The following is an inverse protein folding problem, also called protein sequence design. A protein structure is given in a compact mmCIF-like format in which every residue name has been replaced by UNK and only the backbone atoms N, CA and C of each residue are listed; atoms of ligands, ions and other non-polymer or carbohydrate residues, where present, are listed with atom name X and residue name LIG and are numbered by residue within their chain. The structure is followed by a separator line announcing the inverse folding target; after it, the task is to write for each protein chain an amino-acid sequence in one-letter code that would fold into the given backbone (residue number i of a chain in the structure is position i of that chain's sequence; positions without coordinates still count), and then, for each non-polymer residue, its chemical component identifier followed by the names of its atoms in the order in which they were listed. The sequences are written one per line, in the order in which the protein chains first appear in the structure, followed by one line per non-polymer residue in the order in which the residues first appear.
data_IF_289684343475
#
_entry.id   IF_289684343475
#
_cell.length_a   1.000
_cell.length_b   1.000
_cell.length_c   1.000
_cell.angle_alpha   90.00
_cell.angle_beta   90.00
_cell.angle_gamma   90.00
#
_symmetry.space_group_name_H-M   'P 1'
#
loop_
_entity.id
_entity.type
_entity.pdbx_description
1 polymer ?
#
# COMPACT_ATOMS: atom_id res chain seq x y z
N UNK A 1 37.65 -11.66 3.48
CA UNK A 1 35.87 -12.07 3.35
C UNK A 1 35.22 -11.00 3.54
N UNK A 2 35.67 -9.55 2.31
CA UNK A 2 35.02 -8.55 2.77
C UNK A 2 34.16 -8.60 1.43
N UNK A 3 33.63 -9.08 0.51
CA UNK A 3 32.84 -9.58 -0.62
C UNK A 3 31.18 -9.94 -0.61
N UNK A 4 31.17 -11.07 0.67
CA UNK A 4 30.02 -11.11 0.51
C UNK A 4 29.21 -10.27 1.91
N UNK A 5 29.68 -8.58 2.29
CA UNK A 5 29.25 -7.70 2.82
C UNK A 5 28.47 -6.88 1.97
N UNK A 6 29.18 -6.56 0.99
CA UNK A 6 29.01 -5.80 0.21
C UNK A 6 27.94 -5.96 -1.15
N UNK A 7 28.16 -7.78 -1.09
CA UNK A 7 26.55 -7.96 -1.75
C UNK A 7 25.40 -7.98 -1.01
N UNK A 8 25.16 -8.33 0.20
CA UNK A 8 24.13 -8.51 0.95
C UNK A 8 23.50 -7.10 1.20
N UNK A 9 24.13 -5.82 1.08
CA UNK A 9 24.16 -4.69 0.91
C UNK A 9 23.55 -3.67 -0.17
N UNK A 10 23.77 -4.69 -1.34
CA UNK A 10 23.49 -4.19 -2.68
C UNK A 10 21.70 -4.75 -3.08
N UNK A 11 21.75 -6.40 -2.63
CA UNK A 11 20.71 -7.41 -2.54
C UNK A 11 19.62 -6.44 -1.92
N UNK A 12 20.14 -6.04 -0.55
CA UNK A 12 18.93 -5.27 0.29
C UNK A 12 18.10 -4.34 -0.19
N UNK A 13 19.10 -3.07 -1.33
CA UNK A 13 18.97 -1.74 -2.21
C UNK A 13 17.98 -1.96 -3.34
N UNK A 14 17.78 -3.56 -3.84
CA UNK A 14 17.49 -3.99 -4.88
C UNK A 14 15.81 -4.43 -4.82
N UNK A 15 15.67 -5.12 -4.01
CA UNK A 15 14.80 -5.36 -2.86
C UNK A 15 14.55 -4.14 -2.46
N UNK A 16 14.48 -3.41 -2.18
CA UNK A 16 13.93 -1.79 -1.40
C UNK A 16 13.47 -0.88 -2.86
N UNK A 17 13.96 -1.33 -4.32
CA UNK A 17 13.59 -0.78 -5.17
C UNK A 17 12.88 -1.70 -5.97
N UNK A 18 12.72 -2.91 -6.31
CA UNK A 18 12.26 -3.68 -6.68
C UNK A 18 10.35 -3.60 -6.14
N UNK A 19 10.88 -3.49 -4.78
CA UNK A 19 9.41 -3.10 -3.87
C UNK A 19 8.68 -1.86 -4.40
N UNK A 20 9.64 -0.95 -4.18
CA UNK A 20 9.07 0.54 -4.52
C UNK A 20 8.73 1.02 -6.15
N UNK A 21 9.13 -0.25 -7.17
CA UNK A 21 8.64 -0.23 -8.71
C UNK A 21 7.38 -1.03 -8.85
N UNK A 22 6.96 -2.02 -8.13
CA UNK A 22 6.25 -2.95 -8.11
C UNK A 22 4.62 -2.35 -7.18
N UNK A 23 4.65 -2.25 -6.23
CA UNK A 23 4.08 -2.19 -4.83
C UNK A 23 3.60 -0.65 -5.00
N UNK A 24 4.67 0.13 -5.09
CA UNK A 24 4.15 1.76 -5.55
C UNK A 24 2.91 2.21 -5.99
N UNK A 25 2.96 1.76 -7.66
CA UNK A 25 1.94 1.38 -8.14
C UNK A 25 0.69 1.27 -7.70
N UNK A 26 1.20 -0.56 -8.21
CA UNK A 26 0.19 -1.37 -7.53
C UNK A 26 -1.47 -0.67 -6.64
N UNK A 27 -0.43 -0.28 -5.36
CA UNK A 27 -1.20 0.47 -3.74
C UNK A 27 -2.19 1.53 -4.14
N UNK A 28 -1.13 2.20 -5.79
CA UNK A 28 -1.94 3.72 -6.04
C UNK A 28 -3.26 3.27 -6.80
N UNK A 29 -2.99 2.23 -7.58
CA UNK A 29 -4.04 2.00 -8.12
C UNK A 29 -5.30 1.23 -7.46
N UNK A 30 -4.64 0.65 -6.59
CA UNK A 30 -6.07 0.08 -5.47
C UNK A 30 -6.43 0.95 -4.27
N UNK A 31 -5.68 2.08 -4.36
CA UNK A 31 -6.35 3.17 -3.65
C UNK A 31 -7.62 4.00 -5.19
N UNK A 32 -7.23 4.58 -5.85
CA UNK A 32 -7.60 4.92 -6.42
C UNK A 32 -9.18 3.93 -7.26
N UNK A 33 -9.11 2.81 -7.57
CA UNK A 33 -10.07 2.26 -7.39
C UNK A 33 -10.93 2.14 -5.91
N UNK A 34 -10.36 1.97 -4.84
CA UNK A 34 -11.15 2.08 -3.54
C UNK A 34 -11.92 3.43 -3.86
N UNK A 35 -11.52 4.74 -4.41
CA UNK A 35 -11.68 5.82 -4.25
C UNK A 35 -12.97 5.55 -5.08
N UNK A 36 -12.82 5.53 -6.27
CA UNK A 36 -14.16 5.12 -7.33
C UNK A 36 -15.61 4.23 -6.61
N UNK A 37 -14.88 3.37 -6.35
CA UNK A 37 -16.00 2.10 -5.36
C UNK A 37 -16.98 3.37 -4.24
N UNK A 38 -16.55 3.81 -3.60
CA UNK A 38 -16.67 5.03 -2.30
C UNK A 38 -17.79 5.68 -3.36
N UNK A 39 -17.12 6.52 -3.94
CA UNK A 39 -18.01 7.77 -4.67
C UNK A 39 -19.18 6.78 -5.23
N UNK A 40 -19.01 5.53 -6.04
CA UNK A 40 -20.14 5.22 -6.83
C UNK A 40 -21.17 4.59 -5.83
N UNK A 41 -20.55 4.13 -4.26
CA UNK A 41 -21.94 3.71 -3.65
C UNK A 41 -22.27 4.69 -2.79
N UNK A 42 -21.78 6.20 -2.88
CA UNK A 42 -22.35 7.19 -2.57
C UNK A 42 -23.52 7.49 -3.19
N UNK A 43 -22.94 7.68 -4.72
CA UNK A 43 -24.04 7.74 -5.65
C UNK A 43 -25.42 7.16 -5.76
N UNK A 44 -25.35 6.02 -5.76
CA UNK A 44 -26.77 4.84 -5.29
C UNK A 44 -27.36 5.42 -4.13
N UNK A 45 -26.82 5.69 -3.17
CA UNK A 45 -27.67 6.50 -2.31
C UNK A 45 -28.57 7.70 -2.32
N UNK A 46 -27.81 8.33 -3.47
CA UNK A 46 -28.43 9.57 -4.30
C UNK A 46 -29.76 9.38 -5.25
N UNK A 47 -28.97 8.57 -5.63
CA UNK A 47 -30.00 7.70 -7.14
C UNK A 47 -31.14 6.82 -6.25
N UNK A 48 -31.32 6.54 -4.91
CA UNK A 48 -32.90 5.57 -4.18
C UNK A 48 -32.52 4.19 -4.86
N UNK A 49 -31.18 3.76 -5.31
CA UNK A 49 -31.56 1.94 -5.59
C UNK A 49 -30.83 1.63 -4.26
N UNK A 50 -30.47 2.63 -3.11
CA UNK A 50 -30.55 1.98 -1.60
C UNK A 50 -29.07 1.93 -1.88
N UNK A 51 -28.57 2.03 -0.55
CA UNK A 51 -26.89 1.90 0.10
C UNK A 51 -26.25 0.10 -0.22
N UNK A 52 -25.48 0.18 -1.36
CA UNK A 52 -24.70 -0.99 -1.49
C UNK A 52 -23.60 -0.85 -0.24
N UNK A 53 -23.51 -1.18 1.10
CA UNK A 53 -22.47 -1.55 2.10
C UNK A 53 -21.59 -2.59 1.13
N UNK A 54 -21.84 -3.73 0.61
CA UNK A 54 -20.68 -4.36 0.30
C UNK A 54 -19.50 -3.39 -0.56
N UNK A 55 -20.08 -2.94 -1.74
CA UNK A 55 -18.97 -1.97 -2.91
C UNK A 55 -18.93 -1.19 -1.72
N UNK A 56 -19.26 -0.69 -0.65
CA UNK A 56 -18.75 0.88 0.19
C UNK A 56 -17.49 -0.13 1.09
N UNK A 57 -17.70 -1.17 1.86
CA UNK A 57 -16.85 -2.25 2.62
C UNK A 57 -15.39 -2.17 1.76
N UNK A 58 -15.98 -2.72 0.56
CA UNK A 58 -14.77 -3.20 -0.25
C UNK A 58 -13.92 -1.97 -0.84
N UNK A 59 -14.51 -0.57 -0.93
CA UNK A 59 -14.19 0.64 -1.61
C UNK A 59 -13.22 0.78 -0.58
N UNK A 60 -13.71 1.18 0.78
CA UNK A 60 -13.26 1.39 2.09
C UNK A 60 -11.81 0.89 2.25
N UNK A 61 -11.75 -0.55 2.00
CA UNK A 61 -10.72 -1.69 2.36
C UNK A 61 -9.51 -1.01 1.58
N UNK A 62 -10.40 -1.44 0.15
CA UNK A 62 -9.04 -1.15 -1.29
C UNK A 62 -8.06 0.23 -0.92
N UNK A 63 -9.25 1.68 -0.43
CA UNK A 63 -8.53 2.67 -0.10
C UNK A 63 -7.58 2.84 1.02
N UNK A 64 -7.86 2.15 2.32
CA UNK A 64 -6.70 1.63 3.28
C UNK A 64 -5.66 0.67 2.60
N UNK A 65 -5.42 0.41 1.63
CA UNK A 65 -4.28 -0.50 1.14
C UNK A 65 -3.01 0.47 0.88
N UNK A 66 -3.16 1.61 0.48
CA UNK A 66 -1.64 2.39 0.16
C UNK A 66 -1.63 2.71 1.30
N UNK A 67 -2.29 3.10 2.30
CA UNK A 67 -1.96 3.75 3.82
C UNK A 67 -1.34 2.58 5.02
N UNK A 68 -1.73 1.20 4.33
CA UNK A 68 -1.48 0.32 5.45
C UNK A 68 0.49 -0.35 4.37
N UNK A 69 0.46 -0.32 3.37
CA UNK A 69 1.77 0.18 2.27
C UNK A 69 2.41 0.94 2.99
N UNK A 70 2.17 1.96 3.34
CA UNK A 70 2.76 3.57 3.59
C UNK A 70 3.02 3.24 5.36
N UNK A 71 2.28 2.36 6.17
CA UNK A 71 2.51 2.17 7.57
C UNK A 71 3.97 0.88 7.41
N UNK A 72 3.88 0.03 6.95
CA UNK A 72 4.21 -1.25 6.82
C UNK A 72 5.94 -0.67 6.60
N UNK A 73 6.22 0.74 5.34
CA UNK A 73 7.07 1.02 4.76
C UNK A 73 7.64 2.19 6.55
N UNK A 74 7.17 2.55 6.89
CA UNK A 74 7.29 3.43 8.24
C UNK A 74 7.72 2.31 9.28
N UNK A 75 7.06 1.38 9.64
CA UNK A 75 7.64 0.36 10.39
C UNK A 75 8.76 -0.48 10.74
N UNK A 76 8.58 -0.96 9.12
CA UNK A 76 9.72 -1.52 8.60
C UNK A 76 11.32 -0.78 8.10
N UNK A 77 11.05 1.06 8.24
CA UNK A 77 12.17 1.74 8.03
C UNK A 77 11.88 2.30 9.37
N UNK A 78 11.98 2.31 10.12
CA UNK A 78 11.73 2.68 12.11
C UNK A 78 12.56 1.27 12.68
N UNK A 79 12.09 0.54 12.77
CA UNK A 79 12.59 -0.90 13.12
C UNK A 79 14.36 -1.30 12.46
N UNK A 80 14.71 -0.70 11.43
CA UNK A 80 15.84 -1.35 11.10
C UNK A 80 16.84 -0.43 11.62
N UNK A 81 16.24 0.94 12.38
CA UNK A 81 17.20 1.95 12.99
C UNK A 81 17.78 1.94 14.19
N UNK A 82 17.03 0.73 15.23
CA UNK A 82 17.44 0.37 16.09
C UNK A 82 18.32 -1.06 16.30
N UNK A 83 18.05 -1.55 15.12
CA UNK A 83 18.81 -2.49 14.97
C UNK A 83 20.40 -2.31 14.53
N UNK A 84 20.89 -1.65 14.78
CA UNK A 84 22.35 -0.34 14.45
C UNK A 84 23.29 -0.63 15.84
N UNK A 85 22.41 -0.29 16.91
CA UNK A 85 23.08 -0.31 18.48
C UNK A 85 23.76 -1.39 18.84
#
# INVERSE_FOLDING_TARGET
MNGNNRDDRLKRRQEAEDFRRIFQPLSLFFGFFGMLAVVWSACTVVSEEGFRKDIFGAGVTLMSFPLLVYLFRLFRGHLRQDLYR
#
